data_IF_060695685477
#
_entry.id   IF_060695685477
#
_cell.length_a   1.000
_cell.length_b   1.000
_cell.length_c   1.000
_cell.angle_alpha   90.00
_cell.angle_beta   90.00
_cell.angle_gamma   90.00
#
_symmetry.space_group_name_H-M   'P 1'
#
loop_
_entity.id
_entity.type
_entity.pdbx_description
1 polymer ?
#
# COMPACT_ATOMS: atom_id res chain seq x y z
N UNK A 1 33.28 5.56 -7.79
CA UNK A 1 32.73 6.35 -8.84
C UNK A 1 31.43 5.52 -9.40
N UNK A 2 31.61 4.18 -9.66
CA UNK A 2 30.35 4.03 -10.23
C UNK A 2 30.02 2.84 -9.50
N UNK A 3 30.20 2.87 -7.99
CA UNK A 3 28.91 2.77 -6.75
C UNK A 3 28.28 4.04 -6.85
N UNK A 4 28.32 5.12 -7.28
CA UNK A 4 27.47 6.30 -6.97
C UNK A 4 25.97 5.94 -7.89
N UNK A 5 26.43 4.83 -9.33
CA UNK A 5 25.13 4.60 -9.66
C UNK A 5 24.69 3.63 -9.36
N UNK A 6 25.06 2.73 -8.80
CA UNK A 6 24.56 1.23 -8.33
C UNK A 6 23.65 1.94 -7.74
N UNK A 7 22.55 1.54 -7.27
CA UNK A 7 21.12 1.78 -7.53
C UNK A 7 20.82 1.55 -6.03
N UNK A 8 21.08 2.66 -5.63
CA UNK A 8 20.28 3.16 -4.62
C UNK A 8 18.97 2.92 -4.83
N UNK A 9 18.86 3.05 -6.29
CA UNK A 9 17.15 2.18 -6.83
C UNK A 9 16.59 1.31 -6.50
N UNK A 10 17.34 0.42 -6.18
CA UNK A 10 16.70 -0.99 -5.69
C UNK A 10 17.38 -1.03 -4.09
N UNK A 11 16.78 -0.51 -3.16
CA UNK A 11 16.87 -0.61 -1.89
C UNK A 11 15.63 -1.75 -1.34
N UNK A 12 16.01 -3.02 -1.32
CA UNK A 12 14.82 -4.27 -0.88
C UNK A 12 14.40 -3.91 0.31
N UNK A 13 12.53 -3.97 -0.07
CA UNK A 13 11.74 -3.62 1.69
C UNK A 13 11.43 -4.87 2.31
N UNK A 14 11.34 -5.85 1.46
CA UNK A 14 11.39 -7.58 1.83
C UNK A 14 11.39 -8.66 1.21
N UNK A 15 11.33 -9.85 1.35
CA UNK A 15 11.83 -11.29 0.43
C UNK A 15 11.12 -11.01 -0.24
N UNK A 16 9.93 -10.78 -0.40
CA UNK A 16 9.20 -10.94 -1.57
C UNK A 16 9.31 -9.46 -2.93
N UNK A 17 9.86 -10.32 -4.05
CA UNK A 17 10.50 -9.66 -4.92
C UNK A 17 9.67 -8.70 -5.69
N UNK A 18 9.10 -9.34 -5.87
CA UNK A 18 7.35 -8.80 -6.60
C UNK A 18 6.93 -7.32 -5.49
N UNK A 19 6.60 -7.30 -4.25
CA UNK A 19 6.40 -6.51 -3.68
C UNK A 19 7.35 -5.30 -3.15
N UNK A 20 8.75 -5.62 -3.03
CA UNK A 20 9.85 -4.92 -2.91
C UNK A 20 10.10 -3.64 -4.28
N UNK A 21 9.71 -4.78 -5.55
CA UNK A 21 10.10 -3.93 -6.44
C UNK A 21 8.65 -3.04 -6.89
N UNK A 22 8.14 -3.07 -6.55
CA UNK A 22 6.48 -2.44 -6.43
C UNK A 22 6.93 -0.80 -5.39
N UNK A 23 7.34 -1.45 -4.35
CA UNK A 23 7.35 -0.70 -3.16
C UNK A 23 8.80 0.60 -3.02
N UNK A 24 9.86 -0.38 -4.05
CA UNK A 24 10.82 0.92 -4.66
C UNK A 24 10.15 1.45 -5.06
N UNK A 25 9.54 1.15 -6.76
CA UNK A 25 9.44 2.18 -7.47
C UNK A 25 8.31 3.19 -6.74
N UNK A 26 6.92 2.92 -6.00
CA UNK A 26 6.38 4.19 -5.52
C UNK A 26 7.57 5.33 -4.31
N UNK A 27 8.08 4.29 -3.97
CA UNK A 27 9.20 5.21 -2.85
C UNK A 27 9.98 6.13 -3.98
N UNK A 28 10.27 6.40 -5.11
CA UNK A 28 11.04 6.76 -5.70
C UNK A 28 9.80 8.26 -6.14
N UNK A 29 8.78 7.46 -6.34
CA UNK A 29 7.66 8.94 -6.39
C UNK A 29 7.71 9.63 -5.58
N UNK A 30 7.98 9.00 -4.49
CA UNK A 30 7.27 9.43 -2.89
C UNK A 30 8.62 10.56 -2.72
N UNK A 31 9.46 10.10 -3.54
CA UNK A 31 11.31 11.18 -2.99
C UNK A 31 11.02 12.20 -3.83
N UNK A 32 10.44 12.51 -5.14
CA UNK A 32 10.38 13.69 -5.95
C UNK A 32 9.23 14.37 -6.00
N UNK A 33 8.16 13.68 -5.09
CA UNK A 33 6.79 14.64 -4.85
C UNK A 33 6.99 14.97 -2.74
N UNK A 34 7.90 14.60 -2.74
CA UNK A 34 8.30 15.32 -1.18
C UNK A 34 7.39 14.43 -0.40
N UNK A 35 7.13 13.55 -0.11
CA UNK A 35 6.44 12.49 0.41
C UNK A 35 7.39 11.90 1.39
N UNK A 36 7.05 12.02 2.74
CA UNK A 36 7.96 11.31 3.95
C UNK A 36 6.96 9.99 3.83
N UNK A 37 8.27 9.34 3.16
CA UNK A 37 7.80 7.61 3.47
C UNK A 37 8.50 6.20 4.21
N UNK A 38 8.18 6.02 5.12
CA UNK A 38 8.23 4.75 5.88
C UNK A 38 7.77 3.68 5.83
N UNK A 39 8.40 2.49 5.36
CA UNK A 39 8.00 1.13 5.25
C UNK A 39 8.58 0.12 6.17
N UNK A 40 8.40 -0.69 7.26
CA UNK A 40 8.63 -1.21 7.58
C UNK A 40 7.86 -3.46 7.46
N UNK A 41 8.68 -3.34 6.65
CA UNK A 41 7.87 -5.18 5.49
C UNK A 41 8.77 -6.66 6.10
N UNK A 42 7.74 -7.25 6.62
CA UNK A 42 7.58 -8.47 6.21
C UNK A 42 6.39 -9.30 5.26
N UNK A 43 7.47 -9.20 4.19
CA UNK A 43 6.47 -10.19 3.04
C UNK A 43 6.98 -11.35 2.66
N UNK A 44 7.34 -12.47 2.88
CA UNK A 44 8.28 -13.99 2.75
C UNK A 44 7.81 -13.81 0.81
N UNK A 45 8.06 -14.63 0.59
CA UNK A 45 9.20 -14.98 -1.19
C UNK A 45 7.52 -15.81 -1.35
N UNK A 46 6.93 -15.93 -2.35
CA UNK A 46 5.55 -16.82 -2.37
C UNK A 46 6.03 -17.91 -3.60
N UNK A 47 5.60 -19.17 -3.56
CA UNK A 47 5.83 -19.85 -4.33
C UNK A 47 4.84 -19.98 -5.40
N UNK A 48 3.88 -19.66 -5.21
CA UNK A 48 2.52 -19.07 -5.88
C UNK A 48 2.74 -18.27 -7.00
N UNK A 49 2.90 -18.02 -7.62
CA UNK A 49 3.29 -17.04 -9.07
C UNK A 49 2.10 -15.52 -8.37
N UNK A 50 0.59 -16.84 -9.35
CA UNK A 50 -0.71 -15.61 -8.66
C UNK A 50 -0.46 -15.31 -7.56
N UNK A 51 -0.04 -15.94 -6.45
CA UNK A 51 -0.14 -14.75 -5.21
C UNK A 51 1.02 -13.84 -5.24
N UNK A 52 2.20 -14.06 -5.70
CA UNK A 52 2.99 -13.32 -6.11
C UNK A 52 2.06 -11.65 -6.70
N UNK A 53 1.72 -11.58 -8.05
CA UNK A 53 0.84 -11.29 -8.99
C UNK A 53 -0.17 -10.48 -7.88
N UNK A 54 -0.64 -10.81 -6.72
CA UNK A 54 -2.09 -10.51 -6.45
C UNK A 54 -1.84 -9.75 -5.02
N UNK A 55 -0.28 -9.55 -4.37
CA UNK A 55 0.38 -9.07 -3.20
C UNK A 55 0.98 -7.27 -4.86
N UNK A 56 1.14 -7.92 -5.74
CA UNK A 56 1.82 -6.57 -6.20
C UNK A 56 0.42 -5.43 -6.87
N UNK A 57 -0.87 -5.97 -6.76
CA UNK A 57 -2.00 -5.90 -7.09
C UNK A 57 -2.35 -4.72 -5.84
N UNK A 58 -2.53 -5.57 -4.55
CA UNK A 58 -2.78 -4.94 -3.38
C UNK A 58 -1.88 -3.63 -2.94
N UNK A 59 -0.48 -3.98 -2.88
CA UNK A 59 0.73 -2.90 -2.57
C UNK A 59 0.57 -1.79 -3.31
N UNK A 60 0.53 -1.91 -5.18
CA UNK A 60 0.00 -1.21 -6.18
C UNK A 60 -1.19 -0.19 -5.86
N UNK A 61 -2.14 -0.26 -5.71
CA UNK A 61 -3.48 0.11 -5.35
C UNK A 61 -3.56 0.93 -3.94
N UNK A 62 -2.61 0.38 -2.98
CA UNK A 62 -2.50 1.27 -1.49
C UNK A 62 -1.58 2.15 -2.06
N UNK A 63 -0.58 2.13 -2.27
CA UNK A 63 0.45 3.38 -2.43
C UNK A 63 0.06 4.12 -3.66
N UNK A 64 -0.27 3.75 -4.69
CA UNK A 64 -1.22 4.86 -5.68
C UNK A 64 -2.06 5.85 -4.98
N UNK A 65 -3.24 5.20 -4.40
CA UNK A 65 -4.04 5.87 -3.64
C UNK A 65 -3.35 6.87 -2.43
N UNK A 66 -2.61 6.45 -2.11
CA UNK A 66 -1.70 7.15 -0.66
C UNK A 66 -1.17 8.37 -1.07
N UNK A 67 -0.90 8.15 -2.24
CA UNK A 67 0.15 8.96 -3.16
C UNK A 67 -0.55 10.51 -4.05
N UNK A 68 -2.34 9.62 -4.56
CA UNK A 68 -2.86 10.78 -4.79
C UNK A 68 -3.15 11.98 -3.76
N UNK A 69 -3.74 10.62 -2.72
CA UNK A 69 -4.42 11.62 -1.74
C UNK A 69 -2.87 12.68 -1.10
N UNK A 70 -1.99 12.51 -1.15
CA UNK A 70 -0.95 13.62 -0.71
C UNK A 70 -0.50 14.01 -1.27
N UNK A 71 -0.78 14.54 -2.23
CA UNK A 71 -0.70 15.24 -3.96
C UNK A 71 -1.65 16.27 -3.34
N UNK A 72 -2.63 16.51 -2.95
CA UNK A 72 -4.12 17.38 -2.88
C UNK A 72 -3.55 18.39 -1.70
N UNK A 73 -2.28 17.81 -0.92
CA UNK A 73 -2.44 18.73 0.41
C UNK A 73 -0.53 19.30 0.23
N UNK A 74 -0.33 19.88 1.45
CA UNK A 74 0.78 20.77 1.39
C UNK A 74 2.00 19.94 1.90
N UNK A 75 3.41 19.93 1.03
CA UNK A 75 4.28 19.33 0.22
C UNK A 75 5.01 18.95 2.45
N UNK A 76 4.66 20.00 3.22
CA UNK A 76 5.32 19.42 4.41
C UNK A 76 4.54 18.60 5.18
N UNK A 77 3.32 18.73 4.81
CA UNK A 77 2.37 17.66 5.76
C UNK A 77 2.22 16.08 5.25
N UNK A 78 2.60 15.79 3.63
CA UNK A 78 2.63 14.37 3.23
C UNK A 78 3.56 13.42 3.99
N UNK A 79 2.95 12.12 4.09
CA UNK A 79 3.32 11.32 4.79
C UNK A 79 2.48 9.66 4.51
N UNK A 80 3.21 9.03 4.50
CA UNK A 80 2.89 7.72 4.16
C UNK A 80 4.00 6.89 5.27
N UNK A 81 2.74 5.78 5.62
CA UNK A 81 3.83 5.06 6.42
C UNK A 81 2.84 3.72 6.36
N UNK A 82 3.77 2.57 5.98
CA UNK A 82 3.16 1.21 5.35
C UNK A 82 4.04 0.27 6.53
N UNK A 83 3.30 -0.63 6.97
CA UNK A 83 3.86 -1.83 7.89
C UNK A 83 3.35 -3.10 7.32
N UNK A 84 4.09 -4.53 7.56
CA UNK A 84 3.11 -6.04 7.38
C UNK A 84 3.83 -6.48 8.17
N UNK A 85 3.07 -7.83 9.07
CA UNK A 85 3.27 -8.47 9.40
C UNK A 85 2.62 -9.96 9.03
N UNK A 86 3.10 -11.19 9.92
CA UNK A 86 2.48 -12.11 9.87
C UNK A 86 2.42 -12.77 11.15
N UNK A 87 0.88 -13.34 11.29
CA UNK A 87 0.48 -14.02 12.48
C UNK A 87 -0.63 -15.17 12.20
N UNK A 88 0.81 -16.17 12.18
CA UNK A 88 0.13 -17.64 11.55
C UNK A 88 0.33 -17.66 10.28
N UNK A 89 -0.40 -17.82 9.61
CA UNK A 89 -1.15 -18.21 8.52
C UNK A 89 -1.81 -16.73 6.99
N UNK A 90 -1.69 -15.54 8.23
CA UNK A 90 -2.08 -14.46 7.92
C UNK A 90 -0.89 -13.65 7.14
N UNK A 91 -1.20 -12.54 6.27
CA UNK A 91 -0.24 -11.38 6.30
C UNK A 91 -1.25 -10.40 6.14
N UNK A 92 -1.14 -10.02 7.08
CA UNK A 92 -1.28 -7.99 7.80
C UNK A 92 -0.83 -7.14 7.34
N UNK A 93 -1.31 -6.00 6.42
CA UNK A 93 -0.97 -4.80 6.22
C UNK A 93 -1.54 -3.98 6.65
N UNK A 94 -1.01 -2.76 6.97
CA UNK A 94 -1.45 -1.52 7.10
C UNK A 94 -0.38 -0.25 7.36
N UNK A 95 -1.53 0.81 6.22
CA UNK A 95 -1.02 1.91 5.83
C UNK A 95 -1.50 3.21 6.17
N UNK A 96 -1.48 4.14 6.25
CA UNK A 96 -1.34 5.25 6.96
C UNK A 96 -1.10 6.07 6.01
N UNK A 97 -1.36 6.74 5.22
CA UNK A 97 -1.62 8.53 4.62
C UNK A 97 -2.41 9.40 4.81
N UNK A 98 -1.42 10.45 4.98
CA UNK A 98 -2.01 11.93 5.18
C UNK A 98 -2.83 12.33 4.04
N UNK A 99 -4.01 12.95 4.62
CA UNK A 99 -4.88 13.34 3.22
C UNK A 99 -5.67 14.34 3.62
N UNK A 100 -6.79 14.93 2.86
CA UNK A 100 -7.42 16.50 3.02
C UNK A 100 -8.70 16.04 3.92
N UNK A 101 -8.94 15.04 4.43
CA UNK A 101 -10.26 14.98 5.08
C UNK A 101 -11.42 14.39 4.22
N UNK A 102 -11.15 14.61 2.79
CA UNK A 102 -12.57 14.37 2.70
C UNK A 102 -12.76 12.75 1.97
N UNK A 103 -13.31 12.05 2.88
CA UNK A 103 -13.86 10.73 2.90
C UNK A 103 -15.22 10.27 3.31
N UNK A 104 -15.52 10.21 2.00
CA UNK A 104 -16.77 9.25 1.57
C UNK A 104 -16.89 8.09 1.91
N UNK A 105 -17.94 7.42 2.70
CA UNK A 105 -18.57 5.98 2.69
C UNK A 105 -20.03 6.33 2.53
N UNK A 106 -20.00 5.21 0.98
CA UNK A 106 -21.60 4.95 0.86
C UNK A 106 -21.59 3.23 0.88
N UNK A 107 -22.81 2.62 1.60
CA UNK A 107 -22.79 1.07 1.66
C UNK A 107 -22.08 0.49 2.33
N UNK A 108 -20.74 1.25 2.85
CA UNK A 108 -19.63 0.36 3.18
C UNK A 108 -18.68 0.78 2.20
N UNK A 109 -18.71 1.10 1.29
CA UNK A 109 -18.20 1.47 0.23
C UNK A 109 -16.91 2.52 0.35
N UNK A 110 -16.18 2.72 -0.11
CA UNK A 110 -14.96 4.02 -0.11
C UNK A 110 -15.63 4.53 -1.46
N UNK A 111 -15.99 6.06 -1.28
CA UNK A 111 -15.79 6.94 -2.64
C UNK A 111 -15.11 7.99 -2.45
N UNK A 112 -14.04 7.66 -3.98
CA UNK A 112 -12.43 8.32 -3.91
C UNK A 112 -13.19 10.08 -4.05
N UNK A 113 -12.64 11.09 -3.94
CA UNK A 113 -13.20 12.55 -4.50
C UNK A 113 -12.83 12.36 -5.89
N UNK A 114 -11.97 11.13 -6.18
CA UNK A 114 -12.12 11.17 -8.09
C UNK A 114 -13.28 11.42 -8.45
N UNK A 115 -13.52 11.80 -9.82
CA UNK A 115 -14.61 12.15 -10.90
C UNK A 115 -15.59 10.82 -10.67
N UNK A 116 -15.37 9.56 -10.53
CA UNK A 116 -15.45 8.29 -10.48
C UNK A 116 -16.63 7.66 -9.40
N UNK A 117 -16.06 8.45 -7.97
CA UNK A 117 -16.47 8.17 -6.62
C UNK A 117 -16.15 7.27 -6.20
N UNK A 118 -15.89 6.07 -6.68
CA UNK A 118 -15.34 5.00 -6.47
C UNK A 118 -13.51 5.00 -6.04
N UNK A 119 -13.02 4.50 -5.32
CA UNK A 119 -11.71 4.10 -5.17
C UNK A 119 -11.91 2.79 -6.12
N UNK A 120 -11.55 2.38 -7.65
CA UNK A 120 -11.73 1.13 -8.09
C UNK A 120 -10.61 0.43 -7.49
N UNK A 121 -8.75 0.95 -7.29
CA UNK A 121 -8.33 0.98 -7.01
C UNK A 121 -8.08 -0.15 -5.63
N UNK A 122 -8.76 0.44 -4.73
CA UNK A 122 -9.56 -0.15 -3.00
C UNK A 122 -9.94 -0.87 -3.08
N UNK A 123 -11.40 -1.16 -3.51
CA UNK A 123 -12.30 -2.12 -4.31
C UNK A 123 -11.62 -3.39 -4.67
N UNK A 124 -10.46 -3.25 -5.66
CA UNK A 124 -9.24 -4.58 -6.28
C UNK A 124 -8.84 -4.91 -4.85
N UNK A 125 -8.13 -3.93 -4.10
CA UNK A 125 -7.66 -4.26 -2.88
C UNK A 125 -8.63 -5.51 -2.26
N UNK A 126 -9.89 -4.98 -2.00
CA UNK A 126 -10.68 -5.88 -1.34
C UNK A 126 -11.01 -7.27 -1.60
N UNK A 127 -10.97 -7.12 -3.33
CA UNK A 127 -11.58 -8.15 -4.08
C UNK A 127 -9.90 -9.04 -3.61
N UNK A 128 -9.56 -8.71 -3.92
CA UNK A 128 -7.89 -9.65 -3.76
C UNK A 128 -8.03 -10.33 -1.89
N UNK A 129 -8.12 -9.57 -1.32
CA UNK A 129 -7.96 -9.91 0.31
C UNK A 129 -9.14 -10.72 0.54
N UNK A 130 -10.19 -10.85 -0.46
CA UNK A 130 -11.96 -11.53 0.03
C UNK A 130 -11.11 -12.93 -0.60
N UNK A 131 -10.60 -13.15 -1.79
CA UNK A 131 -10.19 -14.05 -2.41
C UNK A 131 -9.62 -15.02 -1.61
N UNK A 132 -8.12 -14.62 -1.03
CA UNK A 132 -7.57 -15.27 0.32
C UNK A 132 -7.89 -15.09 1.39
N UNK A 133 -9.69 -15.16 1.69
CA UNK A 133 -10.05 -15.36 3.11
C UNK A 133 -9.88 -14.32 3.74
N UNK A 134 -9.55 -13.13 3.27
CA UNK A 134 -9.47 -11.82 4.52
C UNK A 134 -9.90 -11.02 3.80
N UNK A 135 -9.99 -9.90 4.04
CA UNK A 135 -10.80 -8.45 4.36
C UNK A 135 -9.49 -7.54 4.21
N UNK A 136 -10.32 -6.08 3.22
CA UNK A 136 -9.44 -4.70 4.00
C UNK A 136 -10.58 -4.12 4.56
N UNK A 137 -10.24 -2.67 5.00
CA UNK A 137 -11.27 -2.20 6.00
C UNK A 137 -9.98 -0.78 5.67
N UNK A 138 -10.98 0.30 5.31
CA UNK A 138 -10.43 1.64 5.48
C UNK A 138 -11.44 2.53 6.03
N UNK A 139 -10.59 3.73 6.81
CA UNK A 139 -11.16 4.06 7.76
C UNK A 139 -10.50 5.46 7.77
N UNK A 140 -11.46 6.63 8.80
CA UNK A 140 -10.53 7.92 9.52
C UNK A 140 -10.01 7.56 10.52
N UNK A 141 -8.56 7.77 11.08
CA UNK A 141 -7.98 7.55 12.32
C UNK A 141 -7.17 8.69 12.65
N UNK A 142 -7.23 9.68 13.77
CA UNK A 142 -6.39 10.16 13.65
C UNK A 142 -6.09 11.27 12.62
N UNK A 143 -7.10 11.83 11.98
CA UNK A 143 -6.94 12.59 11.14
C UNK A 143 -5.86 12.03 9.63
N UNK A 144 -5.17 10.48 9.74
CA UNK A 144 -5.24 9.83 8.81
C UNK A 144 -6.07 9.22 7.97
N UNK A 145 -5.77 8.45 6.83
CA UNK A 145 -6.54 7.67 5.98
C UNK A 145 -5.58 6.31 6.66
N UNK A 146 -6.74 5.59 7.15
CA UNK A 146 -5.63 4.22 7.35
C UNK A 146 -6.59 3.04 7.08
N UNK A 147 -5.47 2.33 5.85
CA UNK A 147 -5.92 1.02 5.51
C UNK A 147 -5.57 -0.26 6.05
N UNK A 148 -6.12 -1.13 6.25
CA UNK A 148 -6.14 -2.45 7.41
C UNK A 148 -6.52 -3.38 6.23
N UNK A 149 -5.55 -4.87 5.67
CA UNK A 149 -5.51 -5.84 4.95
C UNK A 149 -5.06 -6.37 5.56
N UNK A 150 -5.65 -7.65 5.53
CA UNK A 150 -5.38 -9.17 6.42
C UNK A 150 -5.70 -10.25 4.89
N UNK A 151 -5.08 -11.18 4.71
CA UNK A 151 -5.20 -11.81 3.47
C UNK A 151 -4.50 -13.83 4.45
N UNK A 152 -5.30 -14.68 3.46
CA UNK A 152 -4.45 -15.97 4.05
C UNK A 152 -3.22 -16.18 2.88
N UNK A 153 -2.00 -16.24 3.48
CA UNK A 153 -1.18 -16.64 2.64
C UNK A 153 -0.20 -18.26 2.34
N UNK A 154 -1.15 -18.85 3.80
CA UNK A 154 -0.56 -20.58 3.49
C UNK A 154 0.88 -20.57 4.69
N UNK A 155 1.22 -21.81 4.85
CA UNK A 155 1.90 -21.77 5.91
C UNK A 155 3.67 -21.04 5.60
N UNK A 156 4.29 -20.82 6.29
CA UNK A 156 5.32 -20.14 5.63
C UNK A 156 6.54 -20.88 6.38
#
# INVERSE_FOLDING_TARGET
TLSKNIPTAHMSYCENKAASAILSHYAGICKREQIKFHAKLIVPEMSETSLNSDLAIIFGNLLENAIEACLKIDKEKRLIRISSDISYDMLIVTMDNSYDGNFLSVDGRFCSTKREGFGIGLSSVQSVARKYYGDAKFEDKDGYFQSSVYMRIGSV
#
